data_IF_490981672834
#
_entry.id   IF_490981672834
#
_cell.length_a   1.000
_cell.length_b   1.000
_cell.length_c   1.000
_cell.angle_alpha   90.00
_cell.angle_beta   90.00
_cell.angle_gamma   90.00
#
_symmetry.space_group_name_H-M   'P 1'
#
loop_
_entity.id
_entity.type
_entity.pdbx_description
1 polymer ?
#
# COMPACT_ATOMS: atom_id res chain seq x y z
N UNK A 1 -27.04 -6.92 -6.17
CA UNK A 1 -25.46 -6.92 -5.50
C UNK A 1 -24.40 -7.28 -6.68
N UNK A 2 -25.07 -6.97 -8.62
CA UNK A 2 -24.15 -7.89 -9.37
C UNK A 2 -22.54 -6.89 -9.84
N UNK A 3 -22.42 -6.19 -8.75
CA UNK A 3 -21.23 -4.29 -9.35
C UNK A 3 -20.04 -4.95 -8.24
N UNK A 4 -20.28 -5.78 -7.05
CA UNK A 4 -18.96 -6.17 -6.20
C UNK A 4 -17.82 -6.37 -6.83
N UNK A 5 -17.58 -7.51 -7.56
CA UNK A 5 -16.38 -8.30 -8.35
C UNK A 5 -15.90 -7.30 -9.78
N UNK A 6 -16.70 -6.14 -9.93
CA UNK A 6 -16.25 -5.14 -10.95
C UNK A 6 -15.71 -3.82 -10.01
N UNK A 7 -16.10 -3.76 -9.09
CA UNK A 7 -15.47 -2.34 -8.14
C UNK A 7 -13.86 -3.10 -7.31
N UNK A 8 -14.09 -4.45 -7.13
CA UNK A 8 -12.86 -5.06 -6.63
C UNK A 8 -12.06 -5.01 -7.55
N UNK A 9 -11.98 -5.60 -9.00
CA UNK A 9 -11.31 -5.39 -10.20
C UNK A 9 -10.57 -4.21 -10.54
N UNK A 10 -11.46 -2.93 -10.60
CA UNK A 10 -11.27 -1.43 -10.76
C UNK A 10 -10.39 -0.99 -10.05
N UNK A 11 -10.54 -1.19 -8.81
CA UNK A 11 -10.16 -0.82 -7.43
C UNK A 11 -8.17 -1.66 -7.55
N UNK A 12 -7.95 -2.98 -7.62
CA UNK A 12 -6.98 -3.31 -7.95
C UNK A 12 -6.20 -2.66 -9.01
N UNK A 13 -6.96 -2.52 -10.03
CA UNK A 13 -6.11 -1.60 -11.32
C UNK A 13 -5.51 -0.68 -11.12
N UNK A 14 -6.45 0.32 -10.12
CA UNK A 14 -6.16 1.91 -9.90
C UNK A 14 -5.28 1.54 -8.82
N UNK A 15 -5.05 0.58 -8.11
CA UNK A 15 -4.06 0.63 -6.89
C UNK A 15 -2.46 0.47 -7.87
N UNK A 16 -2.73 -0.41 -8.67
CA UNK A 16 -1.46 -1.10 -9.60
C UNK A 16 -1.31 0.16 -10.43
N UNK A 17 -2.12 0.89 -11.15
CA UNK A 17 -1.65 2.85 -11.45
C UNK A 17 -1.26 3.31 -10.55
N UNK A 18 -1.16 3.25 -9.44
CA UNK A 18 -0.62 3.63 -8.25
C UNK A 18 0.66 3.87 -8.28
N UNK A 19 0.85 2.43 -7.91
CA UNK A 19 2.20 1.61 -7.40
C UNK A 19 2.76 1.98 -9.00
N UNK A 20 2.62 1.33 -9.95
CA UNK A 20 3.12 2.31 -11.50
C UNK A 20 3.55 3.40 -11.27
N UNK A 21 3.11 4.56 -10.97
CA UNK A 21 3.64 5.87 -10.92
C UNK A 21 4.30 6.30 -9.87
N UNK A 22 4.09 5.62 -8.92
CA UNK A 22 5.18 5.74 -7.85
C UNK A 22 6.13 5.29 -8.03
N UNK A 23 6.34 3.98 -8.55
CA UNK A 23 7.55 3.60 -8.84
C UNK A 23 8.46 4.16 -10.39
N UNK A 24 7.36 4.57 -11.26
CA UNK A 24 8.16 5.73 -12.37
C UNK A 24 8.81 6.70 -11.44
N UNK A 25 8.15 7.58 -10.46
CA UNK A 25 8.74 8.61 -9.76
C UNK A 25 9.97 8.10 -9.02
N UNK A 26 10.41 7.29 -8.71
CA UNK A 26 11.34 6.77 -7.66
C UNK A 26 12.87 6.83 -8.60
N UNK A 27 12.13 5.82 -10.24
CA UNK A 27 13.27 5.38 -11.08
C UNK A 27 13.63 7.10 -11.71
N UNK A 28 12.91 8.30 -12.01
CA UNK A 28 13.02 9.32 -12.54
C UNK A 28 13.97 10.30 -11.62
N UNK A 29 13.77 9.85 -10.07
CA UNK A 29 15.02 10.44 -9.36
C UNK A 29 15.80 10.04 -8.87
N UNK A 30 16.23 8.27 -9.11
CA UNK A 30 17.29 8.07 -8.97
C UNK A 30 17.89 8.44 -10.14
N UNK A 31 17.36 8.09 -11.66
CA UNK A 31 18.50 8.66 -12.44
C UNK A 31 18.91 9.96 -12.98
N UNK A 32 18.23 11.11 -12.23
CA UNK A 32 18.37 12.04 -11.62
C UNK A 32 19.57 12.74 -11.02
N UNK A 33 19.82 11.54 -10.21
CA UNK A 33 20.52 11.85 -8.54
C UNK A 33 21.86 10.99 -9.28
N UNK A 34 21.69 9.65 -9.75
CA UNK A 34 23.17 9.10 -10.74
C UNK A 34 23.50 9.84 -12.01
N UNK A 35 22.81 10.65 -13.03
CA UNK A 35 23.44 11.48 -13.64
C UNK A 35 23.87 12.36 -13.01
N UNK A 36 23.74 13.41 -11.71
CA UNK A 36 24.27 14.20 -11.46
C UNK A 36 25.56 14.29 -10.80
N UNK A 37 26.34 12.93 -10.89
CA UNK A 37 27.52 12.24 -9.96
C UNK A 37 28.51 11.11 -10.77
N UNK A 38 27.67 10.69 -11.96
CA UNK A 38 28.38 9.83 -12.77
C UNK A 38 28.62 10.46 -14.44
N UNK A 39 30.03 10.75 -14.53
CA UNK A 39 30.81 10.73 -15.90
C UNK A 39 30.50 9.45 -16.87
N UNK A 40 30.41 8.25 -16.51
CA UNK A 40 30.55 7.41 -17.13
C UNK A 40 29.05 6.61 -17.80
N UNK A 41 28.79 6.95 -19.21
CA UNK A 41 27.25 6.90 -19.30
C UNK A 41 26.39 5.53 -20.09
N UNK A 42 26.89 5.06 -20.68
CA UNK A 42 26.40 3.76 -20.94
C UNK A 42 25.65 2.25 -20.77
N UNK A 43 26.65 1.51 -20.39
CA UNK A 43 26.75 0.60 -19.99
C UNK A 43 26.00 0.11 -18.62
N UNK A 44 26.72 0.93 -17.69
CA UNK A 44 25.27 0.97 -16.54
C UNK A 44 23.45 1.61 -16.44
N UNK A 45 23.73 1.88 -17.68
CA UNK A 45 21.95 2.07 -17.98
C UNK A 45 21.01 0.85 -17.84
N UNK A 46 21.61 -0.25 -18.56
CA UNK A 46 21.11 -0.99 -19.34
C UNK A 46 20.69 -1.56 -17.45
N UNK A 47 21.98 -2.18 -16.80
CA UNK A 47 21.94 -2.76 -15.58
C UNK A 47 20.58 -2.32 -14.66
N UNK A 48 21.03 -1.26 -14.50
CA UNK A 48 20.48 -0.27 -13.30
C UNK A 48 19.13 -0.68 -13.83
N UNK A 49 18.56 -0.09 -14.99
CA UNK A 49 17.00 -0.22 -15.56
C UNK A 49 16.27 -1.71 -14.98
N UNK A 50 17.41 -2.41 -15.55
CA UNK A 50 16.47 -4.03 -15.46
C UNK A 50 16.83 -3.98 -13.89
N UNK A 51 17.63 -4.26 -13.05
CA UNK A 51 17.47 -4.09 -11.99
C UNK A 51 16.39 -3.16 -10.99
N UNK A 52 15.53 -1.96 -11.04
CA UNK A 52 14.87 -1.34 -11.04
C UNK A 52 13.50 -1.93 -11.42
N UNK A 53 13.49 -2.27 -13.12
CA UNK A 53 12.25 -3.00 -13.22
C UNK A 53 11.76 -3.75 -12.75
N UNK A 54 12.55 -4.85 -12.35
CA UNK A 54 12.42 -6.08 -11.13
C UNK A 54 11.86 -5.99 -9.96
N UNK A 55 12.17 -5.09 -9.38
CA UNK A 55 12.37 -4.55 -8.26
C UNK A 55 10.67 -3.66 -7.83
N UNK A 56 10.60 -3.27 -9.33
CA UNK A 56 9.25 -2.81 -9.63
C UNK A 56 7.68 -4.09 -9.49
N UNK A 57 7.75 -4.65 -10.37
CA UNK A 57 7.34 -5.81 -10.56
C UNK A 57 7.02 -6.66 -9.11
N UNK A 58 8.10 -6.64 -8.83
CA UNK A 58 7.69 -7.38 -6.92
C UNK A 58 6.92 -6.54 -6.25
N UNK A 59 7.11 -5.20 -6.12
CA UNK A 59 6.63 -4.44 -5.20
C UNK A 59 5.05 -4.31 -5.37
N UNK A 60 4.44 -4.19 -6.64
CA UNK A 60 3.17 -4.45 -7.24
C UNK A 60 2.59 -5.80 -6.84
N UNK A 61 2.97 -6.56 -6.94
CA UNK A 61 2.77 -8.12 -6.72
C UNK A 61 2.74 -8.31 -5.41
N UNK A 62 3.59 -7.97 -4.27
CA UNK A 62 3.42 -8.23 -3.26
C UNK A 62 2.32 -7.31 -2.55
N UNK A 63 2.09 -6.04 -2.98
CA UNK A 63 1.01 -5.31 -2.70
C UNK A 63 -0.48 -5.84 -3.05
N UNK A 64 -0.43 -6.85 -4.05
CA UNK A 64 -1.96 -7.51 -4.58
C UNK A 64 -2.13 -8.61 -3.51
N UNK A 65 -1.15 -8.95 -3.35
CA UNK A 65 -1.46 -11.00 -2.60
C UNK A 65 -1.10 -10.13 -0.81
N UNK A 66 -0.92 -9.07 -0.10
CA UNK A 66 -1.26 -8.24 0.74
C UNK A 66 -2.38 -7.64 1.03
N UNK A 67 -3.56 -7.59 0.02
CA UNK A 67 -5.04 -7.32 0.21
C UNK A 67 -5.17 -8.48 0.23
N UNK A 68 -4.79 -9.71 -0.90
CA UNK A 68 -5.84 -11.06 -0.49
C UNK A 68 -5.46 -11.44 0.85
N UNK A 69 -4.07 -11.43 1.11
CA UNK A 69 -3.74 -12.46 2.35
C UNK A 69 -4.51 -11.59 3.53
N UNK A 70 -4.68 -9.91 3.37
CA UNK A 70 -5.47 -9.65 4.43
C UNK A 70 -6.95 -9.78 4.62
N UNK A 71 -7.32 -9.49 3.10
CA UNK A 71 -8.97 -9.59 3.09
C UNK A 71 -9.12 -11.33 3.39
N UNK A 72 -8.46 -12.32 3.63
CA UNK A 72 -8.54 -13.34 4.15
C UNK A 72 -8.76 -13.85 5.77
N UNK A 73 -7.54 -13.07 6.37
CA UNK A 73 -7.20 -13.25 7.88
C UNK A 73 -8.51 -12.24 8.45
N UNK A 74 -8.66 -11.61 7.39
CA UNK A 74 -10.58 -10.58 8.53
C UNK A 74 -11.64 -11.75 8.00
N UNK A 75 -11.55 -12.18 6.91
CA UNK A 75 -12.34 -13.37 6.62
C UNK A 75 -12.39 -14.36 7.37
N UNK A 76 -11.30 -14.98 7.93
CA UNK A 76 -11.37 -16.06 8.98
C UNK A 76 -11.74 -15.57 10.25
N UNK A 77 -11.24 -13.93 10.83
CA UNK A 77 -12.00 -13.56 12.29
C UNK A 77 -13.26 -13.28 12.07
N UNK A 78 -13.90 -12.82 11.02
CA UNK A 78 -15.47 -13.06 10.76
C UNK A 78 -16.12 -14.08 11.03
N UNK A 79 -15.91 -15.30 10.58
CA UNK A 79 -16.17 -16.39 10.32
C UNK A 79 -16.24 -16.94 12.03
N UNK A 80 -14.86 -16.49 12.84
CA UNK A 80 -14.92 -16.73 14.25
C UNK A 80 -16.26 -16.44 15.18
N UNK A 81 -16.63 -15.18 14.42
CA UNK A 81 -17.48 -14.33 15.24
C UNK A 81 -18.49 -14.39 14.85
N UNK A 82 -19.32 -15.39 13.76
CA UNK A 82 -20.94 -15.73 13.38
C UNK A 82 -21.06 -14.16 12.51
N UNK A 83 -19.92 -14.21 11.63
CA UNK A 83 -20.68 -12.70 10.62
C UNK A 83 -20.73 -13.64 9.39
N UNK A 84 -22.39 -13.94 8.68
CA UNK A 84 -22.28 -14.57 7.99
C UNK A 84 -22.57 -13.82 6.35
N UNK A 85 -21.68 -13.50 5.97
CA UNK A 85 -20.79 -12.73 5.06
C UNK A 85 -20.17 -13.54 3.87
N UNK A 86 -20.16 -13.28 2.63
CA UNK A 86 -19.20 -13.78 1.65
C UNK A 86 -17.60 -13.61 1.54
N UNK A 87 -16.89 -14.37 1.30
CA UNK A 87 -15.62 -14.26 1.11
C UNK A 87 -15.10 -12.98 0.14
N UNK A 88 -16.56 -12.89 -0.59
CA UNK A 88 -16.28 -11.43 -1.43
C UNK A 88 -16.62 -10.43 -1.16
N UNK A 89 -17.49 -10.26 0.02
CA UNK A 89 -17.44 -9.05 0.71
C UNK A 89 -16.63 -8.47 1.40
N UNK A 90 -15.17 -9.19 2.50
CA UNK A 90 -14.64 -8.91 2.70
C UNK A 90 -13.66 -8.62 2.03
N UNK A 91 -12.76 -9.13 0.77
CA UNK A 91 -12.03 -8.54 0.01
C UNK A 91 -12.59 -7.54 -1.03
N UNK A 92 -14.31 -7.33 -0.75
CA UNK A 92 -14.46 -5.52 -1.46
C UNK A 92 -14.39 -4.53 -0.20
N UNK A 93 -14.91 -5.03 0.95
CA UNK A 93 -14.29 -4.06 1.96
C UNK A 93 -12.46 -3.69 2.41
N UNK A 94 -11.92 -4.60 2.09
CA UNK A 94 -10.22 -4.50 2.42
C UNK A 94 -9.76 -4.13 0.80
N UNK A 95 -10.77 -4.03 -0.14
CA UNK A 95 -9.73 -3.44 -1.41
C UNK A 95 -10.39 -2.12 -1.45
N UNK A 96 -11.11 -1.61 -1.44
CA UNK A 96 -11.96 -0.23 -1.28
C UNK A 96 -11.17 0.24 -0.03
N UNK A 97 -11.15 0.15 1.17
CA UNK A 97 -10.08 0.52 2.14
C UNK A 97 -8.56 0.74 1.59
N UNK A 98 -8.23 -0.32 0.99
CA UNK A 98 -6.62 0.05 0.50
C UNK A 98 -6.61 0.92 -0.25
N UNK A 99 -7.97 0.82 -1.52
CA UNK A 99 -7.47 1.76 -2.80
C UNK A 99 -7.48 3.24 -1.86
N UNK A 100 -8.14 3.40 -0.76
CA UNK A 100 -8.22 4.93 -0.38
C UNK A 100 -6.60 4.77 0.73
N UNK A 101 -6.26 4.23 1.10
CA UNK A 101 -4.98 4.25 1.68
C UNK A 101 -4.01 4.96 0.23
N UNK A 102 -4.16 3.81 -0.86
CA UNK A 102 -3.15 4.06 -1.83
C UNK A 102 -2.94 4.96 -2.22
N UNK A 103 -3.78 6.23 -1.94
CA UNK A 103 -3.87 7.21 -2.31
C UNK A 103 -2.43 8.35 -1.98
N UNK A 104 -1.99 7.97 -0.78
CA UNK A 104 -0.95 8.52 -0.22
C UNK A 104 0.22 8.07 -1.12
N UNK A 105 0.28 7.14 -2.19
CA UNK A 105 1.34 6.12 -3.05
C UNK A 105 1.46 7.61 -4.51
N UNK A 106 0.47 8.01 -4.31
CA UNK A 106 0.33 8.90 -5.65
C UNK A 106 0.95 10.49 -4.95
N UNK A 107 0.58 11.07 -3.91
CA UNK A 107 1.17 12.14 -3.29
C UNK A 107 2.45 11.99 -2.99
N UNK A 108 3.12 10.54 -2.70
CA UNK A 108 4.80 10.58 -2.47
C UNK A 108 4.89 10.47 -3.73
N UNK A 109 4.69 10.20 -4.79
CA UNK A 109 5.52 9.95 -6.02
C UNK A 109 5.32 11.16 -6.78
N UNK A 110 4.35 12.06 -6.37
CA UNK A 110 4.16 13.56 -6.88
C UNK A 110 5.07 14.29 -6.40
N UNK A 111 5.44 14.30 -4.81
CA UNK A 111 6.85 15.11 -4.09
C UNK A 111 8.28 14.53 -4.82
N UNK A 112 8.39 12.90 -4.85
CA UNK A 112 9.47 12.83 -5.94
C UNK A 112 9.86 13.14 -7.18
N UNK A 113 8.64 13.83 -8.15
CA UNK A 113 8.74 14.13 -9.28
C UNK A 113 8.80 15.46 -9.33
N UNK A 114 8.25 16.27 -8.19
CA UNK A 114 8.01 17.96 -8.22
C UNK A 114 9.43 18.68 -7.90
N UNK A 115 10.08 18.07 -6.94
CA UNK A 115 11.47 18.43 -6.60
C UNK A 115 11.21 19.30 -5.14
N UNK A 116 10.14 19.08 -4.56
CA UNK A 116 9.47 19.76 -3.43
C UNK A 116 10.36 19.52 -2.24
N UNK A 117 10.74 18.61 -1.93
CA UNK A 117 12.04 17.78 -1.53
C UNK A 117 13.25 19.03 -0.81
N UNK A 118 12.75 19.36 0.32
CA UNK A 118 13.89 20.61 0.79
C UNK A 118 15.77 20.01 0.50
N UNK A 119 15.99 18.75 0.22
CA UNK A 119 16.83 18.61 -0.33
C UNK A 119 17.04 17.75 -1.56
N UNK A 120 17.37 18.23 -2.72
CA UNK A 120 17.27 17.94 -3.59
C UNK A 120 18.08 16.62 -4.24
N UNK A 121 18.93 15.86 -3.12
CA UNK A 121 19.27 14.66 -3.46
C UNK A 121 18.59 13.50 -2.21
N UNK A 122 17.46 14.23 -1.62
CA UNK A 122 16.45 12.95 -1.12
C UNK A 122 15.65 12.08 -1.46
N UNK A 123 15.40 11.16 -2.05
CA UNK A 123 14.23 10.10 -2.58
C UNK A 123 13.69 9.75 -1.33
N UNK A 124 12.12 10.15 -1.44
CA UNK A 124 11.47 9.58 -0.75
C UNK A 124 10.64 8.51 -0.99
N UNK A 125 11.23 7.47 0.09
CA UNK A 125 10.85 5.75 -0.36
C UNK A 125 9.70 5.49 0.78
N UNK A 126 8.71 4.84 0.53
CA UNK A 126 7.73 4.40 1.32
C UNK A 126 8.34 3.62 2.19
N UNK A 127 8.32 3.43 3.60
CA UNK A 127 8.58 2.33 4.59
C UNK A 127 10.10 2.61 4.71
N UNK A 128 10.83 3.51 4.33
CA UNK A 128 12.07 4.43 4.83
C UNK A 128 11.68 5.06 5.75
N UNK A 129 10.94 5.24 6.26
CA UNK A 129 10.31 6.41 7.92
C UNK A 129 10.90 5.74 9.11
N UNK A 130 10.63 6.49 9.79
CA UNK A 130 10.36 5.51 11.12
C UNK A 130 9.44 5.05 11.69
N UNK A 131 9.33 4.32 12.54
CA UNK A 131 7.99 3.32 13.04
C UNK A 131 6.90 4.89 13.65
N UNK A 132 7.14 5.31 13.93
CA UNK A 132 6.57 6.36 15.10
C UNK A 132 5.75 7.22 13.56
N UNK A 133 6.26 7.93 12.70
CA UNK A 133 5.90 8.78 11.59
C UNK A 133 5.16 7.82 10.79
N UNK A 134 5.06 6.35 10.90
CA UNK A 134 4.27 5.51 9.86
C UNK A 134 3.16 4.84 10.51
N UNK A 135 3.19 4.90 12.03
CA UNK A 135 2.26 4.73 12.91
C UNK A 135 1.14 6.06 13.05
N UNK A 136 1.57 7.16 12.70
CA UNK A 136 1.27 8.40 12.97
C UNK A 136 0.60 8.96 11.70
N UNK A 137 0.28 8.31 10.32
CA UNK A 137 0.32 8.56 9.03
C UNK A 137 -1.40 8.57 9.15
N UNK A 138 -1.64 9.78 8.64
CA UNK A 138 -3.14 10.13 8.59
C UNK A 138 -3.71 9.43 7.66
N UNK A 139 -3.35 8.54 6.48
CA UNK A 139 -4.07 7.84 5.73
C UNK A 139 -4.12 6.29 6.43
N UNK A 140 -3.41 6.11 7.07
CA UNK A 140 -3.67 4.99 8.21
C UNK A 140 -4.79 4.81 8.81
N UNK A 141 -5.27 6.08 9.49
CA UNK A 141 -5.70 6.44 10.39
C UNK A 141 -7.34 6.57 9.50
N UNK A 142 -7.26 7.00 8.99
CA UNK A 142 -8.73 7.31 8.10
C UNK A 142 -8.90 5.96 7.05
N UNK A 143 -7.79 5.46 6.85
CA UNK A 143 -8.11 3.81 6.26
C UNK A 143 -9.10 3.06 7.80
N UNK A 144 -8.21 3.40 8.44
CA UNK A 144 -9.01 2.57 10.01
C UNK A 144 -10.61 3.20 10.04
N UNK A 145 -10.68 4.28 9.90
CA UNK A 145 -11.97 4.80 10.04
C UNK A 145 -13.21 4.44 8.84
N UNK A 146 -12.47 4.38 7.60
CA UNK A 146 -13.17 4.03 6.99
C UNK A 146 -13.40 2.18 6.43
N UNK A 147 -12.65 1.74 6.77
CA UNK A 147 -12.66 0.01 6.89
C UNK A 147 -14.15 -0.30 8.21
N UNK A 148 -13.60 0.86 9.50
CA UNK A 148 -14.62 0.65 10.16
C UNK A 148 -16.40 0.53 10.01
N UNK A 149 -16.27 2.01 8.91
CA UNK A 149 -17.35 2.64 8.43
C UNK A 149 -18.22 1.59 7.13
N UNK A 150 -17.58 1.08 6.45
CA UNK A 150 -17.50 -0.06 5.63
C UNK A 150 -17.96 -1.16 6.13
N UNK A 151 -17.22 -1.60 6.69
CA UNK A 151 -17.50 -2.95 8.13
C UNK A 151 -18.89 -3.03 8.45
N UNK A 152 -19.26 -1.96 9.24
CA UNK A 152 -20.46 -1.56 9.46
C UNK A 152 -21.40 -1.92 8.68
N UNK A 153 -21.33 -1.22 7.37
CA UNK A 153 -22.65 -1.04 6.20
C UNK A 153 -22.16 -2.32 5.59
N UNK A 154 -21.38 -3.08 5.57
CA UNK A 154 -20.98 -4.39 4.07
C UNK A 154 -21.25 -5.42 5.18
N UNK A 155 -20.25 -5.93 6.51
CA UNK A 155 -19.78 -6.97 7.29
C UNK A 155 -21.07 -7.33 8.11
N UNK A 156 -21.20 -6.72 8.96
CA UNK A 156 -22.33 -6.66 9.95
C UNK A 156 -22.75 -4.97 11.01
N UNK A 157 -24.26 -5.63 11.32
CA UNK A 157 -24.44 -4.07 11.56
C UNK A 157 -24.29 -4.12 13.08
N UNK A 158 -23.44 -5.29 13.61
CA UNK A 158 -22.60 -5.17 14.94
C UNK A 158 -22.10 -4.42 15.11
N UNK A 159 -21.86 -3.04 15.67
CA UNK A 159 -20.75 -2.42 15.39
C UNK A 159 -19.46 -3.01 16.39
N UNK A 160 -19.78 -3.93 17.83
CA UNK A 160 -18.66 -4.62 18.67
C UNK A 160 -17.92 -5.67 17.28
N UNK A 161 -18.62 -6.58 16.89
CA UNK A 161 -18.05 -7.36 15.75
C UNK A 161 -17.24 -6.79 14.77
N UNK A 162 -17.43 -5.85 14.05
CA UNK A 162 -16.62 -4.50 13.35
C UNK A 162 -16.12 -4.09 14.11
N UNK A 163 -16.00 -3.67 15.05
CA UNK A 163 -15.07 -3.35 15.69
C UNK A 163 -13.52 -3.91 16.28
N UNK A 164 -13.82 -5.67 16.39
CA UNK A 164 -12.72 -6.55 16.61
C UNK A 164 -12.50 -6.46 15.20
N UNK A 165 -12.79 -7.05 14.42
CA UNK A 165 -12.50 -6.83 12.67
C UNK A 165 -11.42 -5.49 12.31
N UNK A 166 -11.91 -4.24 12.74
CA UNK A 166 -11.09 -3.06 12.63
C UNK A 166 -9.83 -3.05 13.38
N UNK A 167 -10.01 -3.82 14.50
CA UNK A 167 -8.73 -4.09 15.35
C UNK A 167 -7.64 -4.47 14.49
N UNK A 168 -8.21 -6.20 14.52
CA UNK A 168 -7.45 -7.00 13.56
C UNK A 168 -6.90 -6.45 12.31
N UNK A 169 -7.27 -5.51 11.35
CA UNK A 169 -7.13 -4.84 10.32
C UNK A 169 -5.93 -3.84 10.91
N UNK A 170 -5.77 -3.21 11.84
CA UNK A 170 -4.97 -1.98 12.45
C UNK A 170 -3.67 -3.07 12.71
N UNK A 171 -3.78 -4.26 13.41
CA UNK A 171 -2.58 -5.27 13.74
C UNK A 171 -2.06 -5.96 12.66
N UNK A 172 -2.86 -5.88 11.31
CA UNK A 172 -2.35 -6.15 9.75
C UNK A 172 -1.42 -5.19 9.45
N UNK A 173 -2.04 -3.85 9.84
CA UNK A 173 -1.10 -3.05 9.33
C UNK A 173 0.06 -2.56 10.01
N UNK A 174 -0.16 -2.68 11.17
CA UNK A 174 0.96 -2.49 12.39
C UNK A 174 2.21 -3.43 12.17
N UNK A 175 2.11 -4.91 11.86
CA UNK A 175 2.48 -6.18 11.37
C UNK A 175 3.47 -5.90 10.10
N UNK A 176 3.11 -5.04 9.43
CA UNK A 176 3.75 -4.53 8.13
C UNK A 176 4.50 -3.37 8.25
N UNK A 177 4.31 -2.20 9.15
CA UNK A 177 5.22 -0.80 9.22
C UNK A 177 6.01 -1.82 9.74
N UNK A 178 6.11 -2.78 11.17
CA UNK A 178 7.12 -3.36 11.85
C UNK A 178 8.08 -4.37 11.02
N UNK A 179 7.67 -4.85 10.29
CA UNK A 179 8.18 -5.48 8.96
C UNK A 179 9.02 -4.98 7.88
N UNK A 180 8.35 -3.80 8.12
CA UNK A 180 8.99 -2.71 7.03
C UNK A 180 10.46 -1.99 7.23
N UNK A 181 10.33 -1.70 8.62
CA UNK A 181 10.98 -1.29 9.69
C UNK A 181 12.43 -2.64 9.68
N UNK A 182 12.08 -3.67 10.11
CA UNK A 182 13.01 -4.63 10.16
C UNK A 182 13.84 -4.73 9.11
N UNK A 183 13.25 -5.02 8.13
CA UNK A 183 14.17 -5.04 6.82
C UNK A 183 14.88 -4.51 6.44
N UNK A 184 14.54 -2.76 6.97
CA UNK A 184 15.71 -1.54 6.37
C UNK A 184 16.84 -1.59 7.35
N UNK A 185 16.35 -2.72 8.73
CA UNK A 185 17.79 -2.21 9.52
C UNK A 185 18.68 -3.96 9.42
N UNK A 186 18.55 -4.88 8.62
CA UNK A 186 18.63 -6.46 8.47
C UNK A 186 19.42 -6.16 6.67
N UNK A 187 19.39 -5.44 6.11
CA UNK A 187 19.96 -5.09 4.73
C UNK A 187 20.74 -3.35 4.87
#
# INVERSE_FOLDING_TARGET
>A
MKYKSRWIILSLAVITLFNLFFQYSVYQKTLNLFWSTSDDKEYLHSTINSMIFVFQGFSIFASLIAILIGSLVISFIGFLLDIKKTRKDYLFVYTLTSLFVSFKVVLTGAINLSGLTTDTNDIVILGNQSVLSQVLDPFLWLGVVLFFLLGIKTLSSSKNKVFILTLVYLSLKSINILSSYFLHYIV
#
